data_IF_167094809268
#
_entry.id   IF_167094809268
#
_cell.length_a   1.000
_cell.length_b   1.000
_cell.length_c   1.000
_cell.angle_alpha   90.00
_cell.angle_beta   90.00
_cell.angle_gamma   90.00
#
_symmetry.space_group_name_H-M   'P 1'
#
loop_
_entity.id
_entity.type
_entity.pdbx_description
1 polymer ?
#
# COMPACT_ATOMS: atom_id res chain seq x y z
N UNK A 1 9.64 -7.96 -11.31
CA UNK A 1 9.00 -7.45 -10.32
C UNK A 1 7.40 -7.39 -10.53
N UNK A 2 7.09 -9.16 -9.97
CA UNK A 2 5.13 -8.88 -10.17
C UNK A 2 4.85 -8.30 -8.85
N UNK A 3 3.68 -7.92 -8.74
CA UNK A 3 2.81 -7.43 -7.73
C UNK A 3 1.56 -7.83 -7.77
N UNK A 4 1.40 -8.86 -6.74
CA UNK A 4 0.07 -9.51 -6.60
C UNK A 4 -0.31 -8.95 -5.40
N UNK A 5 -2.03 -8.43 -6.08
CA UNK A 5 -3.05 -7.59 -5.47
C UNK A 5 -3.67 -9.25 -4.87
N UNK A 6 -3.86 -9.39 -3.32
CA UNK A 6 -5.08 -10.19 -2.61
C UNK A 6 -6.28 -9.65 -2.64
N UNK A 7 -6.87 -10.19 -2.80
CA UNK A 7 -8.77 -10.15 -3.14
C UNK A 7 -9.12 -9.04 -1.65
N UNK A 8 -8.07 -9.33 -0.35
CA UNK A 8 -8.68 -8.21 0.75
C UNK A 8 -8.26 -6.69 0.17
N UNK A 9 -6.95 -6.87 -0.61
CA UNK A 9 -6.16 -5.64 -1.04
C UNK A 9 -7.45 -5.09 -2.46
N UNK A 10 -7.77 -5.97 -3.30
CA UNK A 10 -8.56 -5.40 -4.83
C UNK A 10 -9.56 -4.72 -4.19
N UNK A 11 -10.39 -5.39 -2.80
CA UNK A 11 -11.72 -5.26 -2.28
C UNK A 11 -11.84 -3.61 -1.10
N UNK A 12 -10.42 -3.35 -1.32
CA UNK A 12 -10.05 -2.27 -0.64
C UNK A 12 -9.95 -0.78 -1.27
N UNK A 13 -9.07 -1.39 -2.31
CA UNK A 13 -9.18 -0.24 -4.06
C UNK A 13 -10.51 0.16 -4.34
N UNK A 14 -11.15 -1.15 -4.60
CA UNK A 14 -12.99 -0.53 -4.70
C UNK A 14 -13.55 -0.02 -3.71
N UNK A 15 -13.37 -0.34 -2.53
CA UNK A 15 -14.15 0.67 -1.35
C UNK A 15 -13.59 2.02 -1.27
N UNK A 16 -12.60 2.35 -1.51
CA UNK A 16 -11.88 3.46 -1.14
C UNK A 16 -11.51 4.54 -2.22
N UNK A 17 -11.84 3.82 -3.71
CA UNK A 17 -11.99 4.47 -5.26
C UNK A 17 -10.30 4.60 -5.56
N UNK A 18 -9.08 4.21 -4.76
CA UNK A 18 -8.14 4.21 -4.82
C UNK A 18 -7.59 3.30 -6.92
N UNK A 19 -7.19 3.65 -7.33
CA UNK A 19 -6.67 3.48 -8.77
C UNK A 19 -5.75 2.49 -8.46
N UNK A 20 -5.56 1.42 -8.82
CA UNK A 20 -3.92 0.35 -9.03
C UNK A 20 -3.47 1.10 -9.46
N UNK A 21 -3.32 2.00 -10.59
CA UNK A 21 -2.34 2.91 -10.79
C UNK A 21 -1.52 3.94 -9.54
N UNK A 22 -2.22 4.18 -8.79
CA UNK A 22 -1.68 5.15 -7.80
C UNK A 22 -1.10 4.20 -6.92
N UNK A 23 -1.58 2.64 -6.72
CA UNK A 23 -0.55 1.97 -5.88
C UNK A 23 0.30 1.22 -6.57
N UNK A 24 0.01 0.87 -7.76
CA UNK A 24 2.17 0.86 -8.45
C UNK A 24 2.86 1.70 -8.54
N UNK A 25 2.35 3.14 -8.55
CA UNK A 25 3.28 4.54 -8.55
C UNK A 25 3.54 4.72 -7.24
N UNK A 26 3.50 4.17 -6.17
CA UNK A 26 3.39 3.79 -4.79
C UNK A 26 4.51 2.98 -4.15
N UNK A 27 3.76 1.65 -4.94
CA UNK A 27 5.57 0.77 -4.79
C UNK A 27 6.48 0.93 -6.11
N UNK A 28 6.58 1.53 -7.11
CA UNK A 28 7.49 1.58 -7.93
C UNK A 28 8.43 2.88 -7.56
N UNK A 29 7.90 3.98 -7.39
CA UNK A 29 7.99 5.54 -6.32
C UNK A 29 7.65 6.04 -5.43
N UNK A 30 8.50 5.06 -4.35
CA UNK A 30 7.77 5.11 -2.81
C UNK A 30 8.79 6.95 -2.76
N UNK A 31 7.88 7.83 -2.01
CA UNK A 31 8.65 8.96 -1.16
C UNK A 31 9.36 8.45 0.54
N UNK A 32 8.81 7.10 0.77
CA UNK A 32 9.33 6.57 1.87
C UNK A 32 9.18 4.92 2.08
N UNK A 33 10.37 4.20 2.07
CA UNK A 33 10.05 2.96 2.30
C UNK A 33 10.54 2.41 4.13
N UNK A 34 9.38 1.77 4.53
CA UNK A 34 10.05 0.75 5.42
C UNK A 34 10.00 -0.35 5.72
N UNK A 35 10.71 -1.21 6.19
CA UNK A 35 10.75 -2.16 6.64
C UNK A 35 10.30 -3.25 8.00
N UNK A 36 9.17 -3.58 8.52
CA UNK A 36 9.26 -4.04 9.63
C UNK A 36 8.51 -5.42 9.60
N UNK A 37 9.03 -6.38 10.17
CA UNK A 37 8.29 -7.95 10.69
C UNK A 37 8.46 -8.39 9.50
N UNK A 38 9.83 -8.53 8.40
CA UNK A 38 9.03 -9.12 7.24
C UNK A 38 8.30 -8.46 6.46
N UNK A 39 7.41 -7.31 6.19
CA UNK A 39 6.65 -6.52 5.60
C UNK A 39 7.44 -5.42 5.42
N UNK A 40 7.05 -5.20 4.02
CA UNK A 40 7.68 -3.67 3.40
C UNK A 40 6.48 -2.76 3.10
N UNK A 41 6.76 -1.43 3.59
CA UNK A 41 5.51 -0.14 3.74
C UNK A 41 6.13 1.03 2.47
N UNK A 42 5.23 1.02 1.52
CA UNK A 42 5.76 1.97 0.77
C UNK A 42 4.32 2.98 1.09
N UNK A 43 4.80 4.46 1.34
CA UNK A 43 4.34 5.27 1.61
C UNK A 43 4.83 6.44 0.35
N UNK A 44 3.72 6.86 0.31
CA UNK A 44 3.89 8.14 -0.98
C UNK A 44 2.15 8.90 -0.85
N UNK A 45 3.02 10.30 -0.83
CA UNK A 45 2.09 11.52 -0.63
C UNK A 45 1.13 11.53 -2.41
N UNK A 46 0.03 11.83 -1.82
CA UNK A 46 -0.71 12.44 -3.40
C UNK A 46 -1.43 13.42 -2.82
N UNK A 47 -1.80 14.67 -4.38
CA UNK A 47 -2.90 15.38 -3.84
C UNK A 47 -3.81 15.64 -3.15
N UNK A 48 -3.92 13.87 -3.05
CA UNK A 48 -5.93 13.75 -2.63
C UNK A 48 -5.50 13.02 -1.22
N UNK A 49 -4.45 12.82 -0.86
CA UNK A 49 -3.82 12.20 0.57
C UNK A 49 -2.44 11.26 0.74
N UNK A 50 -2.56 10.76 1.88
CA UNK A 50 -1.31 9.42 1.68
C UNK A 50 -1.87 8.10 1.68
N UNK A 51 -0.60 7.33 0.44
CA UNK A 51 -0.97 6.22 0.10
C UNK A 51 -0.29 5.29 0.95
N UNK A 52 -0.32 4.59 1.66
CA UNK A 52 0.55 3.10 2.42
C UNK A 52 0.31 1.97 2.03
N UNK A 53 0.96 1.36 1.32
CA UNK A 53 1.04 0.23 0.74
C UNK A 53 1.95 -0.86 1.34
N UNK A 54 0.87 -1.81 1.76
CA UNK A 54 1.49 -2.97 2.89
C UNK A 54 2.09 -4.66 2.23
N UNK A 55 3.00 -4.30 1.34
CA UNK A 55 3.57 -5.56 0.83
C UNK A 55 4.88 -6.56 1.73
N UNK A 56 4.23 -7.93 1.40
CA UNK A 56 5.34 -9.02 2.13
C UNK A 56 6.41 -9.22 0.62
N UNK A 57 7.25 -9.77 0.99
CA UNK A 57 8.21 -10.29 -0.22
C UNK A 57 8.12 -12.00 -0.21
N UNK A 58 8.10 -11.98 -1.12
CA UNK A 58 7.79 -13.72 -1.70
C UNK A 58 8.48 -14.15 -2.66
N UNK A 59 9.98 -14.30 -2.35
CA UNK A 59 11.12 -14.52 -3.49
C UNK A 59 11.25 -13.23 -4.28
N UNK A 60 10.99 -13.92 -5.42
CA UNK A 60 11.27 -12.64 -6.38
C UNK A 60 10.19 -11.64 -7.00
N UNK A 61 8.28 -12.20 -6.26
CA UNK A 61 7.24 -11.58 -6.36
C UNK A 61 7.24 -10.58 -4.94
N UNK A 62 6.18 -9.56 -4.57
CA UNK A 62 5.82 -8.42 -3.92
C UNK A 62 4.58 -9.11 -4.01
N UNK A 63 3.85 -9.61 -2.75
CA UNK A 63 2.51 -9.54 -2.01
C UNK A 63 1.93 -8.36 -1.73
N UNK A 64 1.06 -8.02 -2.41
CA UNK A 64 -0.01 -6.45 -1.38
C UNK A 64 -1.07 -7.31 -0.89
N UNK A 65 -0.79 -7.24 0.50
CA UNK A 65 -2.06 -7.14 1.42
C UNK A 65 -3.10 -6.24 2.22
N UNK A 66 -2.62 -5.07 2.03
CA UNK A 66 -3.05 -3.87 2.50
C UNK A 66 -2.59 -3.22 1.60
N UNK A 67 -4.04 -1.95 1.42
CA UNK A 67 -3.99 -0.65 0.65
C UNK A 67 -4.41 0.42 1.60
N UNK A 68 -3.74 1.23 1.83
CA UNK A 68 -4.21 2.29 3.12
C UNK A 68 -4.52 3.64 2.36
N UNK A 69 -5.17 4.17 2.45
CA UNK A 69 -5.07 5.99 1.81
C UNK A 69 -5.66 6.53 3.09
N UNK A 70 -5.20 7.97 3.15
CA UNK A 70 -5.41 8.29 4.71
C UNK A 70 -5.49 9.90 4.22
N UNK A 71 -6.69 10.49 4.49
CA UNK A 71 -7.07 12.08 4.18
C UNK A 71 -5.98 12.69 5.33
N UNK A 72 -6.14 12.50 6.42
CA UNK A 72 -5.43 12.79 7.51
C UNK A 72 -4.90 12.05 8.20
N UNK A 73 -3.56 12.50 8.51
CA UNK A 73 -2.44 11.69 9.54
C UNK A 73 -2.99 11.27 10.86
N UNK A 74 -4.41 11.84 11.48
CA UNK A 74 -4.59 12.27 12.60
C UNK A 74 -5.41 10.88 13.18
N UNK A 75 -5.12 9.31 12.91
CA UNK A 75 -5.79 8.06 13.19
C UNK A 75 -4.83 7.22 12.78
N UNK A 76 -4.01 6.45 13.89
CA UNK A 76 -3.07 5.23 13.88
C UNK A 76 -4.64 4.14 13.78
N UNK A 77 -4.89 3.79 12.57
CA UNK A 77 -5.50 2.13 12.81
C UNK A 77 -4.49 1.57 12.64
N UNK A 78 -4.51 0.83 13.93
CA UNK A 78 -3.96 -0.52 14.52
C UNK A 78 -4.25 -1.38 13.64
N UNK A 79 -3.82 -1.96 12.14
CA UNK A 79 -3.89 -2.77 12.00
C UNK A 79 -3.92 -4.83 12.60
N UNK A 80 -5.47 -4.86 13.14
CA UNK A 80 -5.55 -6.38 13.79
C UNK A 80 -5.65 -6.79 12.39
#
# INVERSE_FOLDING_TARGET
MEIIFTFHAENMLIKRKIMKDEVLGAIRFPENILKKNGKYYYQKKNNRGDIEVVCEKMGENFKCNNCLFNKNWSIPRSCC
#
